data_IF_855418599710
#
_entry.id   IF_855418599710
#
_cell.length_a   1.000
_cell.length_b   1.000
_cell.length_c   1.000
_cell.angle_alpha   90.00
_cell.angle_beta   90.00
_cell.angle_gamma   90.00
#
_symmetry.space_group_name_H-M   'P 1'
#
loop_
_entity.id
_entity.type
_entity.pdbx_description
1 polymer ?
#
# COMPACT_ATOMS: atom_id res chain seq x y z
N UNK A 1 107.13 11.95 24.75
CA UNK A 1 106.65 11.43 23.69
C UNK A 1 104.82 10.86 24.40
N UNK A 2 104.19 10.92 23.14
CA UNK A 2 103.14 11.65 23.47
C UNK A 2 102.05 10.63 24.04
N UNK A 3 100.48 10.69 24.97
CA UNK A 3 99.82 11.72 24.57
C UNK A 3 98.60 11.88 25.31
N UNK A 4 97.62 13.09 25.59
CA UNK A 4 96.80 12.79 26.30
C UNK A 4 95.45 12.39 25.51
N UNK A 5 94.37 12.14 26.20
CA UNK A 5 93.14 12.29 25.82
C UNK A 5 92.19 13.29 26.74
N UNK A 6 91.94 14.50 26.21
CA UNK A 6 90.70 15.50 26.07
C UNK A 6 89.59 15.26 26.96
N UNK A 7 89.19 16.28 27.52
CA UNK A 7 88.20 16.64 28.25
C UNK A 7 86.67 16.37 27.37
N UNK A 8 85.90 16.17 27.85
CA UNK A 8 84.57 16.15 26.81
C UNK A 8 83.62 17.25 27.64
N UNK A 9 83.46 18.64 26.94
CA UNK A 9 82.88 19.58 27.12
C UNK A 9 81.47 19.17 26.36
N UNK A 10 80.55 18.98 27.00
CA UNK A 10 79.08 18.98 27.28
C UNK A 10 78.53 20.29 26.86
N UNK A 11 78.38 20.47 25.46
CA UNK A 11 77.17 21.72 24.68
C UNK A 11 75.67 21.12 24.29
N UNK A 12 74.69 22.07 25.26
CA UNK A 12 73.63 21.66 25.34
C UNK A 12 73.34 22.43 24.18
N UNK A 13 72.71 21.44 23.13
CA UNK A 13 71.94 21.51 21.32
C UNK A 13 70.47 22.62 22.06
N UNK A 14 70.02 23.43 21.06
CA UNK A 14 68.79 24.71 21.58
C UNK A 14 67.79 23.51 20.39
N UNK A 15 66.94 23.05 20.95
CA UNK A 15 66.14 22.38 20.50
C UNK A 15 65.19 23.74 19.62
N UNK A 16 65.38 24.09 18.03
CA UNK A 16 64.24 24.73 17.27
C UNK A 16 63.24 24.25 17.00
N UNK A 17 62.12 24.23 17.75
CA UNK A 17 60.71 23.88 17.57
C UNK A 17 60.23 24.72 16.50
N UNK A 18 59.76 24.23 15.16
CA UNK A 18 59.21 24.99 13.92
C UNK A 18 57.66 25.54 14.36
N UNK A 19 57.52 26.82 15.38
CA UNK A 19 56.45 27.18 15.57
C UNK A 19 55.99 27.65 14.28
N UNK A 20 56.50 28.05 13.59
CA UNK A 20 55.73 28.63 11.90
C UNK A 20 54.86 27.66 11.69
N UNK A 21 55.60 26.24 11.22
CA UNK A 21 54.70 25.54 10.19
C UNK A 21 53.57 25.34 11.07
N UNK A 22 53.17 25.28 12.14
CA UNK A 22 52.01 25.32 12.96
C UNK A 22 51.13 26.12 13.08
N UNK A 23 51.45 27.33 12.75
CA UNK A 23 50.56 28.28 12.85
C UNK A 23 50.37 28.68 11.00
N UNK A 24 51.26 28.10 10.32
CA UNK A 24 50.83 28.19 8.63
C UNK A 24 49.29 27.23 8.56
N UNK A 25 49.45 26.14 9.12
CA UNK A 25 48.51 25.49 8.93
C UNK A 25 47.44 25.49 9.85
N UNK A 26 47.29 26.02 10.99
CA UNK A 26 46.10 26.58 11.92
C UNK A 26 45.38 27.75 10.94
N UNK A 27 45.79 28.70 10.12
CA UNK A 27 45.61 29.66 9.22
C UNK A 27 44.91 28.82 7.79
N UNK A 28 45.34 27.85 7.56
CA UNK A 28 45.32 27.71 6.37
C UNK A 28 43.51 26.78 6.71
N UNK A 29 43.62 25.72 7.63
CA UNK A 29 42.29 25.56 8.05
C UNK A 29 41.34 26.16 8.36
N UNK A 30 41.96 27.59 9.11
CA UNK A 30 40.64 28.73 8.98
C UNK A 30 40.28 29.11 8.18
N UNK A 31 40.95 29.37 7.39
CA UNK A 31 40.46 30.15 5.71
C UNK A 31 39.63 29.42 4.65
N UNK A 32 40.09 27.71 5.13
CA UNK A 32 39.02 26.29 4.10
C UNK A 32 37.84 26.48 4.91
N UNK A 33 37.54 26.67 6.50
CA UNK A 33 36.67 26.36 7.13
C UNK A 33 35.58 27.34 6.47
N UNK A 34 36.18 29.08 6.49
CA UNK A 34 35.72 30.22 5.97
C UNK A 34 34.79 30.31 4.58
N UNK A 35 35.56 29.76 3.60
CA UNK A 35 35.32 29.47 2.79
C UNK A 35 34.18 28.39 2.02
N UNK A 36 34.17 27.98 2.77
CA UNK A 36 33.31 26.26 2.76
C UNK A 36 31.94 26.69 3.47
N UNK A 37 32.14 27.58 5.00
CA UNK A 37 31.02 28.16 5.36
C UNK A 37 30.60 29.01 3.93
N UNK A 38 30.78 30.07 3.63
CA UNK A 38 30.67 31.27 3.03
C UNK A 38 30.06 30.55 1.43
N UNK A 39 30.66 29.32 1.21
CA UNK A 39 29.73 28.79 -0.40
C UNK A 39 28.94 28.22 0.29
N UNK A 40 28.77 27.54 1.16
CA UNK A 40 26.79 27.01 1.82
C UNK A 40 25.88 27.89 2.33
N UNK A 41 26.36 29.39 2.14
CA UNK A 41 25.75 30.42 2.37
C UNK A 41 25.07 30.92 0.67
N UNK A 42 25.64 30.90 0.02
CA UNK A 42 25.93 32.00 -1.16
C UNK A 42 24.73 30.50 -2.11
N UNK A 43 24.76 29.59 -1.95
CA UNK A 43 24.51 28.48 -3.31
C UNK A 43 23.59 27.29 -2.04
N UNK A 44 22.25 28.23 -2.19
CA UNK A 44 21.24 27.24 -1.52
C UNK A 44 20.79 25.94 -2.13
N UNK A 45 21.04 25.92 -3.36
CA UNK A 45 20.82 25.06 -4.56
C UNK A 45 21.54 24.02 -4.17
N UNK A 46 22.54 23.37 -3.46
CA UNK A 46 22.78 21.94 -2.92
C UNK A 46 22.76 21.41 -2.18
N UNK A 47 21.51 20.85 -2.50
CA UNK A 47 20.70 20.01 -1.33
C UNK A 47 21.87 18.63 -1.77
N UNK A 48 22.89 18.45 -0.82
CA UNK A 48 23.60 17.03 -0.56
C UNK A 48 22.33 16.21 -0.39
N UNK A 49 21.81 15.44 -1.07
CA UNK A 49 20.80 14.37 -1.13
C UNK A 49 20.64 13.41 0.76
N UNK A 50 20.63 14.20 1.19
CA UNK A 50 19.80 13.34 2.31
C UNK A 50 19.92 12.16 2.34
N UNK A 51 20.81 11.56 3.44
CA UNK A 51 21.45 10.31 3.27
C UNK A 51 19.95 9.45 3.52
N UNK A 52 19.85 8.78 2.32
CA UNK A 52 19.53 7.74 2.59
C UNK A 52 19.57 6.65 3.54
N UNK A 53 18.48 6.56 4.44
CA UNK A 53 18.95 5.90 5.74
C UNK A 53 18.51 4.33 5.15
N UNK A 54 19.56 3.61 4.69
CA UNK A 54 19.51 2.46 4.37
C UNK A 54 18.80 1.64 5.49
N UNK A 55 17.53 1.93 5.31
CA UNK A 55 16.96 1.13 5.93
C UNK A 55 16.71 -0.56 5.31
N UNK A 56 17.47 -1.29 6.43
CA UNK A 56 17.42 -2.68 5.98
C UNK A 56 16.33 -3.70 5.69
N UNK A 57 15.11 -3.02 5.89
CA UNK A 57 13.62 -3.46 5.61
C UNK A 57 13.51 -3.67 3.64
N UNK A 58 13.40 -4.96 3.54
CA UNK A 58 13.07 -5.68 2.07
C UNK A 58 12.35 -4.65 0.95
N UNK A 59 12.36 -4.37 -0.19
CA UNK A 59 11.58 -3.49 -0.48
C UNK A 59 10.17 -3.73 -0.58
N UNK A 60 9.03 -3.24 -0.27
CA UNK A 60 7.42 -3.45 -0.24
C UNK A 60 7.02 -3.55 -1.71
N UNK A 61 7.20 -2.82 -2.68
CA UNK A 61 6.79 -3.25 -3.89
C UNK A 61 7.61 -4.32 -4.65
N UNK A 62 6.67 -4.77 -5.35
CA UNK A 62 6.66 -6.39 -5.89
C UNK A 62 6.09 -6.48 -7.15
N UNK A 63 6.91 -7.15 -8.19
CA UNK A 63 6.56 -7.36 -9.43
C UNK A 63 5.91 -8.88 -9.57
N UNK A 64 4.60 -9.51 -9.84
CA UNK A 64 3.84 -10.67 -10.02
C UNK A 64 3.90 -10.96 -11.48
N UNK A 65 5.14 -12.17 -11.47
CA UNK A 65 4.85 -12.64 -12.84
C UNK A 65 3.91 -13.78 -13.20
N UNK A 66 2.90 -14.18 -13.51
CA UNK A 66 2.44 -15.56 -13.41
C UNK A 66 2.97 -16.30 -15.12
N UNK A 67 4.09 -17.60 -13.89
CA UNK A 67 4.25 -18.66 -15.02
C UNK A 67 2.72 -19.60 -15.83
N UNK A 68 2.80 -18.95 -16.87
CA UNK A 68 1.60 -20.00 -17.83
C UNK A 68 2.20 -21.37 -17.95
N UNK A 69 3.15 -21.80 -17.54
CA UNK A 69 3.61 -22.97 -17.97
C UNK A 69 3.88 -24.31 -16.17
N UNK A 70 2.69 -24.67 -16.21
CA UNK A 70 2.65 -25.40 -14.86
C UNK A 70 3.43 -26.34 -15.18
N UNK A 71 4.73 -26.17 -14.06
CA UNK A 71 6.05 -26.96 -13.51
C UNK A 71 6.13 -26.77 -11.71
N UNK A 72 5.54 -27.52 -11.13
CA UNK A 72 5.35 -27.59 -9.72
C UNK A 72 6.53 -28.16 -9.80
N UNK A 73 7.74 -27.54 -8.66
CA UNK A 73 8.58 -27.89 -7.85
C UNK A 73 9.29 -26.27 -7.57
N UNK A 74 8.78 -26.01 -6.89
CA UNK A 74 9.33 -24.94 -5.83
C UNK A 74 9.52 -25.19 -3.94
N UNK A 75 10.31 -26.50 -4.24
CA UNK A 75 9.85 -27.19 -2.87
C UNK A 75 11.26 -25.86 -2.29
N UNK A 76 10.82 -25.00 -1.72
CA UNK A 76 11.84 -23.78 -1.13
C UNK A 76 10.54 -22.82 -0.44
N UNK A 77 9.75 -23.31 0.51
CA UNK A 77 8.59 -22.43 1.05
C UNK A 77 9.12 -21.48 1.40
N UNK A 78 9.04 -20.19 0.45
CA UNK A 78 8.79 -18.68 1.01
C UNK A 78 8.23 -18.28 1.97
N UNK A 79 8.98 -18.07 2.93
CA UNK A 79 8.17 -17.67 4.27
C UNK A 79 7.24 -16.30 3.92
N UNK A 80 6.04 -16.50 3.95
CA UNK A 80 5.34 -15.05 3.77
C UNK A 80 5.09 -14.33 4.65
N UNK A 81 4.80 -13.10 4.32
CA UNK A 81 4.58 -11.63 5.89
C UNK A 81 3.89 -11.77 6.44
N UNK A 82 4.12 -12.00 8.14
CA UNK A 82 2.60 -12.02 8.70
C UNK A 82 2.21 -10.92 8.99
N UNK A 83 0.55 -10.89 8.70
CA UNK A 83 -0.18 -9.86 9.61
C UNK A 83 -1.25 -10.37 9.59
N UNK A 84 -1.90 -9.31 10.49
CA UNK A 84 -3.34 -9.67 10.98
C UNK A 84 -4.23 -9.67 9.53
N UNK A 85 -4.33 -8.40 8.99
CA UNK A 85 -4.85 -8.33 7.52
C UNK A 85 -3.86 -7.69 6.57
N UNK A 86 -4.53 -7.63 5.21
CA UNK A 86 -4.12 -7.38 4.01
C UNK A 86 -5.20 -6.46 3.55
N UNK A 87 -4.44 -5.47 3.53
CA UNK A 87 -5.53 -4.20 2.07
C UNK A 87 -4.74 -3.93 0.76
N UNK A 88 -5.31 -4.15 -0.13
CA UNK A 88 -5.41 -4.22 -1.39
C UNK A 88 -5.86 -3.52 -2.11
N UNK A 89 -5.18 -1.74 -2.57
CA UNK A 89 -6.25 -0.49 -2.91
C UNK A 89 -5.98 -0.83 -4.45
N UNK A 90 -7.14 -1.22 -5.15
CA UNK A 90 -7.10 -1.12 -6.65
C UNK A 90 -7.34 0.24 -7.28
N UNK A 91 -6.42 0.50 -8.13
CA UNK A 91 -5.97 0.99 -8.84
C UNK A 91 -5.68 1.36 -10.22
N UNK A 92 -5.18 2.64 -10.99
CA UNK A 92 -5.51 2.23 -12.49
C UNK A 92 -4.17 3.54 -13.07
N UNK A 93 -4.22 3.26 -14.12
CA UNK A 93 -3.03 4.68 -14.48
C UNK A 93 -3.57 5.57 -14.43
N UNK A 94 -4.84 6.18 -14.75
CA UNK A 94 -5.93 7.30 -14.91
C UNK A 94 -5.90 8.06 -13.53
N UNK A 95 -5.59 7.19 -12.47
CA UNK A 95 -5.91 7.76 -10.49
C UNK A 95 -4.40 8.04 -9.95
N UNK A 96 -3.91 8.53 -10.09
CA UNK A 96 -2.60 9.46 -10.27
C UNK A 96 -2.78 10.30 -8.63
N UNK A 97 -3.95 11.22 -9.27
CA UNK A 97 -4.23 11.83 -8.49
C UNK A 97 -5.03 11.33 -7.04
N UNK A 98 -6.04 10.22 -7.14
CA UNK A 98 -6.73 9.47 -6.07
C UNK A 98 -5.40 9.21 -5.14
N UNK A 99 -4.52 8.23 -5.80
CA UNK A 99 -3.07 7.45 -4.79
C UNK A 99 -2.66 8.47 -4.37
N UNK A 100 -2.41 9.85 -5.13
CA UNK A 100 -2.21 11.35 -4.05
C UNK A 100 -3.46 11.61 -2.89
N UNK A 101 -3.81 11.46 -2.88
CA UNK A 101 -4.93 11.98 -2.06
C UNK A 101 -5.17 11.14 -0.71
N UNK A 102 -5.12 9.69 -0.97
CA UNK A 102 -5.10 8.84 -0.56
C UNK A 102 -3.47 8.95 0.15
N UNK A 103 -2.52 9.23 -0.10
CA UNK A 103 -1.28 9.46 0.93
C UNK A 103 -1.24 10.59 1.29
N UNK A 104 -2.40 11.89 1.29
CA UNK A 104 -2.25 12.97 2.37
C UNK A 104 -3.32 12.80 3.09
N UNK A 105 -3.84 11.59 2.91
CA UNK A 105 -4.99 11.32 4.14
C UNK A 105 -5.14 10.18 4.99
N UNK A 106 -5.26 9.00 4.57
CA UNK A 106 -5.62 7.39 5.67
C UNK A 106 -4.31 6.89 5.21
N UNK A 107 -3.44 6.47 3.86
CA UNK A 107 -2.24 6.11 4.07
C UNK A 107 -1.03 6.84 3.72
N UNK A 108 -0.35 7.19 5.02
CA UNK A 108 0.44 8.24 5.03
C UNK A 108 1.50 7.86 3.79
N UNK A 109 1.86 8.72 3.08
CA UNK A 109 3.47 8.92 2.03
C UNK A 109 4.42 8.72 2.61
N UNK A 110 5.18 9.18 3.92
CA UNK A 110 6.05 8.66 3.99
C UNK A 110 6.77 7.18 4.42
N UNK A 111 7.40 6.58 4.42
CA UNK A 111 7.57 5.24 5.02
C UNK A 111 7.62 4.75 6.26
N UNK A 112 8.24 5.89 7.33
CA UNK A 112 7.71 5.64 8.54
C UNK A 112 6.75 5.65 9.14
N UNK A 113 5.45 7.00 8.44
CA UNK A 113 4.56 6.72 8.82
C UNK A 113 3.63 5.88 8.28
N UNK A 114 3.84 5.21 7.50
CA UNK A 114 2.94 3.95 6.54
C UNK A 114 3.04 2.70 7.32
N UNK A 115 4.65 2.70 7.85
CA UNK A 115 4.60 1.61 9.20
C UNK A 115 4.24 1.44 10.05
N UNK A 116 4.61 3.43 10.87
CA UNK A 116 3.62 3.07 12.04
C UNK A 116 2.06 2.47 12.14
N UNK A 117 1.70 2.97 10.85
CA UNK A 117 -0.08 2.73 10.46
C UNK A 117 0.02 1.09 10.68
N UNK A 118 0.86 0.15 9.54
CA UNK A 118 0.61 -0.97 9.65
C UNK A 118 1.42 -1.51 10.93
N UNK A 119 2.22 -1.02 11.97
CA UNK A 119 2.10 -1.98 12.99
C UNK A 119 1.41 -1.38 13.85
N UNK A 120 0.51 -0.55 13.96
CA UNK A 120 -0.81 0.02 14.60
C UNK A 120 -1.94 -0.43 15.09
N UNK A 121 -2.19 -1.53 13.51
CA UNK A 121 -3.75 -1.69 12.87
C UNK A 121 -3.50 -2.99 12.58
N UNK A 122 -2.37 -3.62 12.76
CA UNK A 122 -1.97 -4.86 12.21
C UNK A 122 -2.60 -5.73 10.76
N UNK A 123 -2.47 -4.12 9.72
CA UNK A 123 -2.66 -4.06 8.13
C UNK A 123 -1.64 -4.14 7.31
N UNK A 124 -1.24 -4.51 6.48
CA UNK A 124 -0.09 -3.94 4.87
C UNK A 124 -0.91 -3.58 4.49
N UNK A 125 -0.53 -2.43 3.80
CA UNK A 125 -1.74 -1.53 2.58
C UNK A 125 -0.90 -1.40 1.15
N UNK A 126 -1.36 -1.57 0.44
CA UNK A 126 -0.44 -1.53 -1.21
C UNK A 126 -1.67 -1.19 -1.94
N UNK A 127 -1.35 -0.61 -2.70
CA UNK A 127 -1.67 0.02 -4.13
C UNK A 127 -1.39 -1.70 -5.20
N UNK A 128 -2.66 -1.97 -5.56
CA UNK A 128 -3.20 -2.98 -6.87
C UNK A 128 -3.18 -2.56 -8.14
N UNK A 129 -1.67 -2.48 -8.79
CA UNK A 129 -2.25 -1.90 -10.48
C UNK A 129 -1.36 -2.99 -11.23
N UNK A 130 -1.72 -2.99 -12.55
CA UNK A 130 -2.05 -3.72 -13.72
C UNK A 130 -0.83 -3.29 -14.57
N UNK A 131 -0.67 -3.58 -15.88
CA UNK A 131 0.24 -3.07 -16.51
C UNK A 131 -0.02 -2.24 -17.79
N UNK A 132 0.75 -1.25 -18.48
CA UNK A 132 0.36 -0.58 -20.00
C UNK A 132 1.15 -1.03 -20.87
N UNK A 133 0.67 -0.98 -22.02
CA UNK A 133 1.72 -0.98 -23.49
C UNK A 133 2.20 0.70 -23.21
N UNK A 134 1.68 2.05 -23.04
CA UNK A 134 1.88 2.83 -22.73
C UNK A 134 3.23 2.86 -21.93
N UNK A 135 4.54 3.12 -22.64
CA UNK A 135 5.64 3.38 -21.76
C UNK A 135 5.87 4.66 -21.28
N UNK A 136 5.04 5.85 -21.81
CA UNK A 136 5.01 7.37 -20.85
C UNK A 136 4.21 7.05 -18.94
N UNK A 137 3.54 6.10 -19.56
CA UNK A 137 2.56 5.88 -18.25
C UNK A 137 3.33 4.81 -17.23
N UNK A 138 3.71 3.88 -17.97
CA UNK A 138 4.49 2.84 -17.06
C UNK A 138 5.75 3.60 -16.57
N UNK A 139 6.54 4.41 -17.39
CA UNK A 139 7.41 5.34 -17.16
C UNK A 139 7.17 6.23 -15.65
N UNK A 140 6.02 7.07 -15.68
CA UNK A 140 5.49 7.52 -14.16
C UNK A 140 5.42 6.84 -13.12
N UNK A 141 5.10 5.97 -13.53
CA UNK A 141 4.54 4.67 -12.55
C UNK A 141 5.83 4.42 -11.91
N UNK A 142 7.04 4.13 -12.67
CA UNK A 142 8.13 3.40 -12.37
C UNK A 142 9.02 4.67 -11.38
N UNK A 143 8.62 5.78 -11.57
CA UNK A 143 8.99 7.11 -10.90
C UNK A 143 8.23 7.71 -9.16
N UNK A 144 7.11 6.77 -9.38
CA UNK A 144 5.74 7.14 -8.50
C UNK A 144 6.37 5.45 -7.36
N UNK A 145 6.81 4.80 -8.09
CA UNK A 145 7.20 3.51 -7.31
C UNK A 145 8.52 3.60 -6.39
N UNK A 146 9.17 4.31 -7.17
CA UNK A 146 11.15 4.89 -6.63
C UNK A 146 10.67 5.51 -5.95
N UNK A 147 9.57 6.76 -5.76
CA UNK A 147 9.64 7.46 -4.82
C UNK A 147 8.77 6.58 -3.13
N UNK A 148 7.92 6.28 -3.57
CA UNK A 148 7.34 5.61 -2.27
C UNK A 148 7.25 4.34 -1.57
N UNK A 149 7.64 3.45 -2.60
CA UNK A 149 7.78 1.93 -2.46
C UNK A 149 6.59 1.15 -1.61
N UNK A 150 5.38 1.40 -2.41
CA UNK A 150 4.00 1.03 -1.87
C UNK A 150 3.04 -0.16 -2.53
N UNK A 151 3.89 -0.43 -3.57
CA UNK A 151 2.75 -1.34 -4.90
C UNK A 151 2.95 -2.57 -4.74
N UNK A 152 1.85 -3.51 -5.58
CA UNK A 152 1.40 -4.75 -6.00
C UNK A 152 1.61 -4.14 -6.90
N UNK A 153 2.74 -5.06 -7.92
CA UNK A 153 2.49 -4.90 -9.88
C UNK A 153 2.26 -6.25 -10.34
N UNK A 154 0.50 -6.44 -11.10
CA UNK A 154 -0.08 -7.49 -11.58
C UNK A 154 0.40 -7.53 -12.83
N UNK A 155 1.14 -8.76 -13.66
CA UNK A 155 1.29 -8.70 -14.87
C UNK A 155 -0.06 -9.24 -15.68
N UNK A 156 -0.87 -7.93 -15.87
CA UNK A 156 -2.55 -8.38 -15.90
C UNK A 156 -2.57 -6.50 -16.84
N UNK A 157 -3.21 -6.91 -17.92
CA UNK A 157 -2.81 -5.47 -18.89
C UNK A 157 -4.53 -4.62 -18.23
N UNK A 158 -3.93 -3.24 -17.93
CA UNK A 158 -5.09 -2.36 -16.84
C UNK A 158 -6.38 -2.33 -18.16
N UNK A 159 -7.37 -3.01 -17.73
CA UNK A 159 -9.03 -2.52 -18.80
C UNK A 159 -9.89 -2.51 -17.30
N UNK A 160 -11.28 -1.91 -17.75
CA UNK A 160 -12.27 -2.11 -17.02
C UNK A 160 -12.77 -3.38 -16.89
N UNK A 161 -12.82 -3.84 -18.28
CA UNK A 161 -13.26 -5.32 -18.51
C UNK A 161 -12.95 -6.61 -17.55
N UNK A 162 -11.59 -6.29 -17.44
CA UNK A 162 -10.41 -7.15 -16.92
C UNK A 162 -10.28 -7.00 -15.29
N UNK A 163 -11.84 -6.50 -14.63
CA UNK A 163 -10.95 -5.91 -13.10
C UNK A 163 -11.66 -7.09 -12.58
N UNK A 164 -12.39 -8.61 -12.98
CA UNK A 164 -12.72 -9.37 -12.19
C UNK A 164 -11.53 -10.37 -12.52
N UNK A 165 -10.80 -10.41 -13.52
CA UNK A 165 -9.17 -11.31 -13.58
C UNK A 165 -7.92 -10.64 -12.58
N UNK A 166 -8.66 -9.20 -12.43
CA UNK A 166 -7.36 -8.20 -11.84
C UNK A 166 -7.65 -8.83 -10.53
N UNK A 167 -8.83 -8.57 -10.11
CA UNK A 167 -8.88 -9.20 -8.36
C UNK A 167 -8.46 -10.71 -8.23
N UNK A 168 -8.69 -11.31 -8.94
CA UNK A 168 -8.49 -12.58 -8.59
C UNK A 168 -6.71 -13.14 -8.60
N UNK A 169 -6.17 -12.06 -9.51
CA UNK A 169 -4.93 -12.15 -9.60
C UNK A 169 -4.05 -11.04 -8.37
N UNK A 170 -4.82 -10.36 -7.66
CA UNK A 170 -4.54 -9.87 -6.39
C UNK A 170 -4.76 -10.77 -5.43
N UNK A 171 -5.50 -11.47 -5.22
CA UNK A 171 -5.33 -12.81 -4.23
C UNK A 171 -4.63 -13.62 -4.23
N UNK A 172 -4.58 -14.01 -4.92
CA UNK A 172 -3.29 -15.31 -5.54
C UNK A 172 -2.10 -14.12 -5.15
N UNK A 173 -1.66 -13.01 -5.57
CA UNK A 173 -0.66 -12.39 -5.44
C UNK A 173 -0.11 -11.79 -3.93
N UNK A 174 -1.59 -11.62 -3.05
CA UNK A 174 -1.30 -11.44 -1.58
C UNK A 174 -1.35 -12.49 -0.99
N UNK A 175 -1.94 -13.19 -1.16
CA UNK A 175 -1.91 -15.03 -0.76
C UNK A 175 -0.27 -15.47 -0.71
N UNK A 176 0.10 -15.49 -2.07
CA UNK A 176 1.59 -15.61 -1.90
C UNK A 176 2.63 -14.97 -1.55
N UNK A 177 2.61 -13.83 -0.95
CA UNK A 177 3.25 -12.73 -0.11
C UNK A 177 2.99 -12.63 0.83
N UNK A 178 1.88 -12.56 1.91
CA UNK A 178 1.16 -12.59 2.88
C UNK A 178 0.23 -13.92 3.35
N UNK A 179 0.88 -13.99 4.70
CA UNK A 179 0.42 -14.66 5.70
C UNK A 179 -0.75 -13.77 6.62
N UNK A 180 -1.76 -13.97 6.24
CA UNK A 180 -3.20 -13.17 6.89
C UNK A 180 -4.04 -13.50 7.64
N UNK A 181 -4.99 -13.16 8.01
CA UNK A 181 -6.19 -13.92 8.29
C UNK A 181 -7.26 -13.38 7.37
N UNK A 182 -7.07 -12.28 7.07
CA UNK A 182 -8.06 -11.75 6.04
C UNK A 182 -7.32 -10.65 5.06
N UNK A 183 -8.06 -10.71 3.41
CA UNK A 183 -7.51 -10.03 2.72
C UNK A 183 -8.58 -9.12 2.21
N UNK A 184 -8.52 -8.27 1.88
CA UNK A 184 -9.18 -7.23 1.63
C UNK A 184 -9.44 -5.98 0.49
N UNK A 185 -9.62 -6.31 -0.75
CA UNK A 185 -10.12 -5.29 -1.62
C UNK A 185 -10.61 -4.33 -1.74
N UNK A 186 -9.97 -2.93 -1.49
CA UNK A 186 -10.49 -1.56 -1.69
C UNK A 186 -10.20 -0.92 -2.55
N UNK A 187 -11.04 -0.07 -3.56
CA UNK A 187 -10.99 0.84 -4.31
C UNK A 187 -10.32 1.95 -3.93
N UNK A 188 -9.70 2.71 -4.77
CA UNK A 188 -8.77 3.95 -4.72
C UNK A 188 -9.93 5.24 -4.69
N UNK A 189 -10.85 5.22 -4.72
CA UNK A 189 -11.80 6.38 -4.19
C UNK A 189 -12.73 6.40 -3.26
N UNK A 190 -12.42 5.39 -2.29
CA UNK A 190 -13.01 5.84 -1.24
C UNK A 190 -12.46 6.15 0.37
N UNK A 191 -13.08 6.71 1.22
CA UNK A 191 -12.25 6.68 2.36
C UNK A 191 -12.16 5.97 3.15
N UNK A 192 -11.10 5.44 3.82
CA UNK A 192 -11.34 4.21 4.27
C UNK A 192 -10.74 4.37 5.97
N UNK A 193 -11.39 4.13 7.02
CA UNK A 193 -10.86 4.14 8.34
C UNK A 193 -9.85 2.42 9.15
N UNK A 194 -8.30 2.83 8.92
CA UNK A 194 -7.91 1.57 8.85
C UNK A 194 -7.84 0.91 10.61
N UNK A 195 -8.23 1.44 11.66
CA UNK A 195 -8.37 1.51 12.91
C UNK A 195 -9.63 0.94 13.37
N UNK A 196 -10.86 1.35 12.19
CA UNK A 196 -12.15 0.70 12.70
C UNK A 196 -11.72 -0.71 11.49
N UNK A 197 -11.45 -0.84 10.75
CA UNK A 197 -11.51 -1.97 10.01
C UNK A 197 -10.25 -3.03 10.42
N UNK A 198 -9.35 -2.76 11.58
CA UNK A 198 -8.34 -3.84 12.16
C UNK A 198 -9.64 -4.69 13.28
N UNK A 199 -10.59 -3.67 13.94
CA UNK A 199 -11.01 -3.86 15.26
C UNK A 199 -12.58 -5.18 14.31
N UNK A 200 -12.58 -4.61 12.92
CA UNK A 200 -13.60 -5.57 12.51
C UNK A 200 -12.87 -6.83 12.18
N UNK A 201 -11.79 -6.70 11.20
CA UNK A 201 -11.01 -7.88 11.15
C UNK A 201 -10.38 -8.85 12.31
N UNK A 202 -10.01 -8.00 13.50
CA UNK A 202 -9.72 -8.82 14.43
C UNK A 202 -10.98 -9.78 15.04
N UNK A 203 -12.29 -9.19 15.46
CA UNK A 203 -13.58 -9.75 15.83
C UNK A 203 -13.52 -11.63 15.21
N UNK A 204 -13.57 -12.12 16.56
CA UNK A 204 -13.56 -13.71 16.58
C UNK A 204 -14.93 -13.91 16.39
N UNK A 205 -15.12 -15.18 15.27
CA UNK A 205 -15.78 -15.73 14.79
C UNK A 205 -15.47 -16.96 14.23
N UNK A 206 -16.93 -17.99 14.59
CA UNK A 206 -17.49 -19.05 14.41
C UNK A 206 -17.31 -20.13 13.25
N UNK A 207 -17.13 -19.13 12.23
CA UNK A 207 -17.05 -20.00 11.14
C UNK A 207 -15.39 -18.85 10.36
N UNK A 208 -14.39 -20.23 10.00
CA UNK A 208 -13.34 -19.53 9.46
C UNK A 208 -13.53 -19.34 7.89
N UNK A 209 -14.59 -19.68 7.00
CA UNK A 209 -15.02 -19.09 5.94
C UNK A 209 -15.44 -17.81 6.10
N UNK A 210 -15.14 -16.76 5.81
CA UNK A 210 -16.15 -15.83 6.22
C UNK A 210 -15.78 -14.67 4.50
N UNK A 211 -17.16 -13.62 4.29
CA UNK A 211 -16.79 -13.15 3.47
C UNK A 211 -17.43 -11.59 3.68
N UNK A 212 -16.84 -10.60 4.30
CA UNK A 212 -17.12 -9.39 5.15
C UNK A 212 -17.72 -8.10 3.82
N UNK A 213 -18.46 -7.73 4.03
CA UNK A 213 -18.80 -6.10 3.13
C UNK A 213 -20.31 -5.66 3.57
N UNK A 214 -20.47 -4.85 3.09
CA UNK A 214 -21.78 -3.85 2.60
C UNK A 214 -22.74 -4.45 1.82
N UNK A 215 -23.52 -5.15 2.01
CA UNK A 215 -23.89 -6.02 1.02
C UNK A 215 -25.67 -5.61 0.81
N UNK A 216 -25.86 -6.18 -0.77
CA UNK A 216 -27.05 -5.67 -1.65
C UNK A 216 -27.56 -6.99 -2.46
N UNK A 217 -28.04 -6.54 -2.43
CA UNK A 217 -29.11 -6.89 -3.78
C UNK A 217 -29.63 -6.10 -4.73
N UNK A 218 -30.13 -5.91 -6.07
CA UNK A 218 -30.13 -5.23 -7.16
C UNK A 218 -30.54 -5.70 -8.57
N UNK A 219 -31.47 -5.14 -9.21
CA UNK A 219 -31.89 -5.19 -10.52
C UNK A 219 -30.17 -5.89 -11.74
N UNK A 220 -30.38 -6.92 -11.95
CA UNK A 220 -28.98 -7.18 -13.26
C UNK A 220 -29.22 -6.03 -14.57
N UNK A 221 -28.48 -5.68 -14.76
CA UNK A 221 -28.21 -4.45 -15.61
C UNK A 221 -28.64 -4.88 -17.05
N UNK A 222 -29.55 -4.92 -18.01
CA UNK A 222 -30.05 -5.92 -18.81
C UNK A 222 -29.25 -4.94 -20.18
N UNK A 223 -29.42 -3.91 -20.15
CA UNK A 223 -29.11 -2.36 -20.90
C UNK A 223 -28.19 -2.45 -21.54
N UNK A 224 -27.20 -2.76 -22.83
CA UNK A 224 -26.34 -2.46 -22.98
C UNK A 224 -25.52 -1.22 -23.01
N UNK A 225 -26.66 0.63 -22.99
CA UNK A 225 -25.94 1.34 -22.40
C UNK A 225 -25.73 1.86 -21.49
N UNK A 226 -26.31 1.31 -19.89
CA UNK A 226 -25.69 1.18 -19.00
C UNK A 226 -24.21 0.85 -18.50
N UNK A 227 -23.47 1.80 -17.67
CA UNK A 227 -21.87 1.18 -17.07
C UNK A 227 -21.80 -0.36 -16.91
N UNK A 228 -22.83 -0.95 -16.21
CA UNK A 228 -22.87 -2.02 -15.04
C UNK A 228 -23.66 -3.02 -16.04
N UNK A 229 -23.81 -3.18 -17.39
CA UNK A 229 -24.32 -3.84 -18.25
C UNK A 229 -23.74 -5.48 -18.17
N UNK A 230 -24.61 -6.70 -17.62
CA UNK A 230 -24.45 -7.91 -17.87
C UNK A 230 -24.68 -8.73 -19.23
N UNK A 231 -23.87 -9.15 -19.59
CA UNK A 231 -24.14 -9.79 -21.17
C UNK A 231 -24.43 -11.34 -20.68
N UNK A 232 -24.12 -11.45 -19.58
CA UNK A 232 -24.63 -13.23 -18.91
C UNK A 232 -25.50 -12.58 -18.38
N UNK A 233 -26.48 -12.14 -18.44
CA UNK A 233 -28.14 -11.50 -17.26
C UNK A 233 -28.68 -12.60 -17.07
N UNK A 234 -29.12 -13.66 -18.75
CA UNK A 234 -29.92 -14.71 -18.11
C UNK A 234 -29.55 -15.99 -17.58
N UNK A 235 -27.98 -15.91 -17.27
CA UNK A 235 -27.46 -17.40 -16.21
C UNK A 235 -27.63 -16.28 -14.55
N UNK A 236 -28.07 -15.17 -14.17
CA UNK A 236 -28.01 -14.42 -13.24
C UNK A 236 -29.04 -14.51 -12.60
N UNK A 237 -30.67 -13.89 -14.11
CA UNK A 237 -32.10 -13.87 -13.70
C UNK A 237 -31.92 -12.22 -13.59
N UNK A 238 -33.03 -12.14 -12.90
CA UNK A 238 -33.79 -10.81 -12.96
C UNK A 238 -32.77 -9.75 -11.81
N UNK A 239 -32.40 -10.04 -10.89
CA UNK A 239 -31.70 -9.51 -9.50
C UNK A 239 -30.89 -9.69 -9.40
N UNK A 240 -29.75 -9.36 -8.81
CA UNK A 240 -28.46 -10.16 -8.14
C UNK A 240 -28.69 -10.52 -6.96
N UNK A 241 -28.04 -12.04 -7.10
CA UNK A 241 -27.74 -12.33 -5.30
C UNK A 241 -27.13 -11.54 -4.54
N UNK A 242 -27.64 -11.83 -2.98
CA UNK A 242 -27.12 -10.74 -2.12
C UNK A 242 -25.20 -11.18 -2.12
N UNK A 243 -24.76 -10.03 -2.06
CA UNK A 243 -23.07 -10.13 -2.37
C UNK A 243 -22.92 -8.92 -1.96
N UNK A 244 -21.59 -8.39 -1.46
CA UNK A 244 -20.77 -7.13 -1.40
C UNK A 244 -20.56 -5.94 -2.10
N UNK A 245 -20.91 -5.26 -2.02
CA UNK A 245 -20.57 -3.17 -2.99
C UNK A 245 -19.56 -3.92 -3.20
N UNK A 246 -18.90 -3.62 -4.27
CA UNK A 246 -17.38 -3.47 -5.32
C UNK A 246 -16.38 -2.51 -4.58
N UNK A 247 -17.14 -1.32 -3.69
CA UNK A 247 -16.08 -0.62 -3.47
C UNK A 247 -14.77 -1.11 -1.99
N UNK A 248 -15.50 -2.20 -0.53
CA UNK A 248 -14.75 -2.49 -0.20
C UNK A 248 -15.36 -3.59 0.53
N UNK A 249 -14.58 -5.04 0.57
CA UNK A 249 -15.10 -5.84 0.64
C UNK A 249 -14.00 -6.99 1.67
N UNK A 250 -13.58 -7.66 2.53
CA UNK A 250 -13.01 -8.65 2.86
C UNK A 250 -13.28 -10.23 2.90
N UNK A 251 -12.59 -11.09 2.35
CA UNK A 251 -12.51 -12.36 2.41
C UNK A 251 -11.41 -12.83 3.58
N UNK A 252 -11.91 -14.19 4.10
CA UNK A 252 -11.16 -14.74 5.06
C UNK A 252 -9.76 -15.57 4.39
N UNK A 253 -8.83 -16.07 5.36
CA UNK A 253 -7.70 -16.73 4.56
C UNK A 253 -8.46 -17.82 4.22
N UNK A 254 -9.04 -18.63 4.48
CA UNK A 254 -10.08 -20.28 3.82
C UNK A 254 -10.15 -19.94 2.26
N UNK A 255 -10.62 -18.43 2.10
CA UNK A 255 -11.55 -18.38 1.36
C UNK A 255 -10.69 -17.94 0.43
N UNK A 256 -9.68 -17.21 0.50
CA UNK A 256 -8.97 -16.75 -0.20
C UNK A 256 -8.16 -18.15 -0.85
N UNK A 257 -7.73 -18.79 0.03
CA UNK A 257 -6.66 -20.12 0.27
C UNK A 257 -7.78 -20.97 -1.27
N UNK A 258 -9.13 -21.10 -0.94
CA UNK A 258 -9.70 -21.56 -2.16
C UNK A 258 -10.21 -21.02 -3.22
N UNK A 259 -9.80 -20.20 -3.66
CA UNK A 259 -9.34 -19.05 -4.74
C UNK A 259 -8.18 -19.40 -5.72
N UNK A 260 -7.08 -19.68 -4.66
CA UNK A 260 -5.95 -19.68 -5.65
C UNK A 260 -5.81 -21.01 -5.52
N UNK A 261 -6.32 -22.03 -5.32
CA UNK A 261 -6.65 -23.60 -5.69
C UNK A 261 -7.31 -23.46 -6.86
N UNK A 262 -8.27 -22.43 -7.59
CA UNK A 262 -8.84 -22.61 -8.38
C UNK A 262 -8.18 -22.91 -9.73
N UNK A 263 -8.85 -24.31 -10.53
CA UNK A 263 -8.23 -23.98 -11.69
C UNK A 263 -8.43 -22.78 -12.66
N UNK A 264 -7.47 -22.49 -13.56
CA UNK A 264 -8.28 -21.50 -14.74
C UNK A 264 -9.14 -22.17 -15.28
N UNK A 265 -10.05 -21.08 -15.21
CA UNK A 265 -11.82 -21.07 -16.21
C UNK A 265 -12.47 -22.23 -15.66
N UNK A 266 -12.25 -22.39 -14.53
CA UNK A 266 -13.37 -23.57 -13.79
C UNK A 266 -14.19 -22.71 -13.29
N UNK A 267 -14.14 -21.49 -12.91
CA UNK A 267 -15.43 -20.90 -12.37
C UNK A 267 -15.84 -19.70 -13.17
N UNK A 268 -17.26 -19.75 -13.38
CA UNK A 268 -17.98 -17.99 -14.07
C UNK A 268 -17.24 -16.85 -13.66
N UNK A 269 -16.98 -16.14 -14.55
CA UNK A 269 -16.93 -14.53 -14.53
C UNK A 269 -17.59 -13.75 -15.52
N UNK A 270 -17.80 -12.93 -14.44
CA UNK A 270 -19.25 -11.86 -14.79
C UNK A 270 -18.43 -10.42 -15.24
N UNK A 271 -19.01 -9.44 -15.88
CA UNK A 271 -18.63 -8.25 -16.33
C UNK A 271 -18.38 -7.27 -15.25
N UNK A 272 -19.11 -7.37 -14.09
CA UNK A 272 -19.11 -6.83 -12.81
C UNK A 272 -17.91 -8.22 -11.95
N UNK A 273 -16.85 -7.23 -11.39
CA UNK A 273 -16.10 -7.71 -10.47
C UNK A 273 -17.02 -8.32 -9.41
N UNK A 274 -17.67 -7.37 -8.48
CA UNK A 274 -18.25 -7.87 -6.90
C UNK A 274 -19.36 -9.06 -7.48
N UNK A 275 -20.05 -8.65 -8.67
CA UNK A 275 -21.44 -9.76 -9.04
C UNK A 275 -20.36 -11.25 -8.53
N UNK A 276 -19.39 -10.81 -9.84
CA UNK A 276 -17.80 -12.37 -9.81
C UNK A 276 -17.78 -13.53 -8.61
N UNK A 277 -17.35 -12.08 -7.91
CA UNK A 277 -16.60 -12.78 -6.52
C UNK A 277 -18.15 -13.06 -5.86
N UNK A 278 -19.12 -12.16 -5.40
CA UNK A 278 -20.42 -12.99 -4.47
C UNK A 278 -20.81 -14.35 -5.46
N UNK A 279 -20.71 -14.47 -6.86
CA UNK A 279 -21.62 -15.92 -7.28
C UNK A 279 -20.46 -16.52 -6.68
N UNK A 280 -18.99 -16.50 -6.24
CA UNK A 280 -18.01 -17.29 -5.86
C UNK A 280 -18.69 -17.76 -4.58
N UNK A 281 -18.75 -16.98 -3.92
CA UNK A 281 -19.02 -16.88 -2.19
C UNK A 281 -19.96 -17.83 -1.85
N UNK A 282 -21.41 -17.60 -2.98
CA UNK A 282 -22.37 -19.11 -2.59
C UNK A 282 -22.03 -19.65 -3.27
N UNK A 283 -21.20 -20.35 -4.56
CA UNK A 283 -20.73 -21.07 -4.93
C UNK A 283 -19.70 -22.27 -3.63
N UNK A 284 -19.02 -21.56 -3.31
CA UNK A 284 -18.24 -21.69 -2.15
C UNK A 284 -18.74 -22.26 -0.97
N UNK A 285 -20.26 -21.90 -0.44
CA UNK A 285 -20.78 -22.08 0.86
C UNK A 285 -20.62 -20.94 1.60
N UNK A 286 -20.12 -20.17 1.35
CA UNK A 286 -19.17 -18.50 2.34
C UNK A 286 -20.31 -18.36 3.40
N UNK A 287 -19.79 -18.30 4.84
CA UNK A 287 -21.10 -17.00 5.32
C UNK A 287 -20.65 -15.66 5.10
N UNK A 288 -21.53 -15.17 5.13
CA UNK A 288 -21.82 -13.60 4.47
C UNK A 288 -22.12 -12.89 5.84
N UNK A 289 -21.71 -11.87 6.29
CA UNK A 289 -21.81 -11.37 7.14
C UNK A 289 -21.92 -9.61 6.86
N UNK A 290 -23.02 -9.07 7.02
CA UNK A 290 -22.76 -7.46 6.38
C UNK A 290 -22.60 -6.53 7.47
N UNK A 291 -21.67 -5.92 6.97
CA UNK A 291 -21.63 -4.43 8.17
C UNK A 291 -21.82 -3.56 7.08
N UNK A 292 -22.64 -2.28 7.45
CA UNK A 292 -23.28 -0.99 6.81
C UNK A 292 -22.23 0.03 7.15
N UNK A 293 -21.26 0.09 8.13
CA UNK A 293 -20.32 0.68 8.24
C UNK A 293 -19.20 1.01 7.50
N UNK A 294 -19.22 -0.54 6.51
CA UNK A 294 -18.44 0.01 5.16
C UNK A 294 -18.97 0.65 3.85
N UNK A 295 -20.07 0.90 4.75
CA UNK A 295 -20.51 1.92 2.91
C UNK A 295 -21.53 2.86 3.48
N UNK A 296 -21.10 4.12 4.73
CA UNK A 296 -21.48 4.93 5.15
C UNK A 296 -21.45 6.35 4.14
N UNK A 297 -22.82 6.57 4.13
CA UNK A 297 -22.00 8.29 3.32
C UNK A 297 -21.65 9.42 3.68
N UNK A 298 -21.33 9.32 4.87
CA UNK A 298 -20.80 10.22 5.76
C UNK A 298 -20.31 9.45 6.53
N UNK A 299 -18.98 10.13 7.37
CA UNK A 299 -18.47 9.78 9.04
C UNK A 299 -19.14 10.15 9.82
N UNK A 300 -19.59 8.72 10.73
CA UNK A 300 -20.03 8.54 12.09
C UNK A 300 -18.76 7.91 12.73
N UNK A 301 -18.73 7.70 14.16
CA UNK A 301 -18.03 7.52 14.88
C UNK A 301 -17.67 5.62 15.04
N UNK A 302 -18.58 5.15 14.38
CA UNK A 302 -18.24 3.63 13.43
C UNK A 302 -17.94 3.43 12.62
N UNK A 303 -17.98 4.22 11.82
CA UNK A 303 -17.73 3.86 9.61
C UNK A 303 -16.17 3.43 9.64
N UNK A 304 -16.46 2.41 9.04
CA UNK A 304 -15.03 1.70 8.67
C UNK A 304 -15.25 2.98 7.00
N UNK A 305 -15.59 2.70 6.13
CA UNK A 305 -15.55 3.03 4.70
C UNK A 305 -16.56 4.27 4.28
N UNK A 306 -16.28 5.43 3.94
CA UNK A 306 -17.05 6.20 3.34
C UNK A 306 -16.87 6.18 1.89
N UNK A 307 -18.13 6.15 1.23
CA UNK A 307 -18.19 6.74 -0.14
C UNK A 307 -19.92 7.15 -0.71
N UNK A 308 -19.81 7.01 -2.08
CA UNK A 308 -21.21 7.97 -2.48
C UNK A 308 -22.27 6.82 -3.04
N UNK A 309 -21.90 5.89 -3.45
CA UNK A 309 -22.85 5.26 -4.38
C UNK A 309 -24.46 5.15 -3.81
N UNK A 310 -25.64 5.01 -4.75
CA UNK A 310 -25.59 4.97 -6.25
C UNK A 310 -24.90 6.41 -7.07
N UNK A 311 -25.13 7.61 -6.18
CA UNK A 311 -24.46 9.01 -7.25
C UNK A 311 -23.61 8.46 -7.80
N UNK A 312 -22.15 8.38 -7.38
CA UNK A 312 -21.32 7.61 -7.81
C UNK A 312 -20.80 6.59 -8.01
N UNK A 313 -19.34 6.00 -8.66
CA UNK A 313 -18.63 4.86 -8.15
C UNK A 313 -18.30 4.25 -6.92
N UNK A 314 -17.37 5.62 -6.60
CA UNK A 314 -17.19 5.53 -4.95
C UNK A 314 -17.68 6.66 -4.13
N UNK A 315 -16.85 7.43 -4.14
CA UNK A 315 -16.80 8.95 -3.76
C UNK A 315 -16.93 9.89 -4.80
N UNK A 316 -17.57 11.19 -4.69
CA UNK A 316 -17.65 11.85 -6.08
C UNK A 316 -16.38 12.71 -5.80
N UNK A 317 -15.86 13.21 -6.73
CA UNK A 317 -14.48 13.75 -6.85
C UNK A 317 -13.86 13.55 -5.80
N UNK A 318 -13.05 12.08 -6.34
CA UNK A 318 -12.91 11.17 -5.05
C UNK A 318 -11.59 12.14 -4.36
N UNK A 319 -10.74 13.08 -5.28
CA UNK A 319 -9.39 13.82 -4.39
C UNK A 319 -9.22 14.82 -3.75
N UNK A 320 -10.95 15.52 -4.17
CA UNK A 320 -10.83 16.67 -3.44
C UNK A 320 -12.30 16.20 -1.98
N UNK A 321 -12.78 15.18 -2.12
CA UNK A 321 -13.85 14.63 -0.82
C UNK A 321 -13.41 14.09 -0.11
N UNK A 322 -11.86 12.91 0.09
CA UNK A 322 -10.88 12.81 0.98
C UNK A 322 -10.24 13.57 1.89
N UNK A 323 -9.70 14.76 0.94
CA UNK A 323 -9.56 15.51 1.66
C UNK A 323 -10.13 16.53 2.97
N UNK A 324 -11.62 16.39 2.08
CA UNK A 324 -12.76 17.13 3.48
C UNK A 324 -13.39 16.08 3.91
N UNK A 325 -12.98 14.80 3.98
CA UNK A 325 -13.71 14.15 4.91
C UNK A 325 -12.31 13.86 6.04
N UNK A 326 -11.22 13.62 5.31
CA UNK A 326 -10.27 13.96 6.92
C UNK A 326 -9.80 14.62 7.63
N UNK A 327 -10.28 16.22 7.18
CA UNK A 327 -10.17 17.28 8.04
C UNK A 327 -11.25 17.20 8.82
N UNK A 328 -12.48 16.82 8.72
CA UNK A 328 -13.61 16.14 9.81
C UNK A 328 -13.00 15.37 10.88
N UNK A 329 -13.58 15.34 12.00
CA UNK A 329 -13.20 15.57 13.39
C UNK A 329 -13.54 13.73 13.89
N UNK A 330 -14.67 13.97 13.02
CA UNK A 330 -15.40 12.31 13.33
C UNK A 330 -14.93 11.53 12.19
N UNK A 331 -14.29 11.74 11.17
CA UNK A 331 -13.38 10.50 10.19
C UNK A 331 -11.91 10.48 10.76
N UNK A 332 -11.30 11.26 11.85
CA UNK A 332 -9.75 11.47 11.31
C UNK A 332 -9.32 11.35 13.26
N UNK A 333 -10.17 11.46 13.88
CA UNK A 333 -9.78 11.93 15.63
C UNK A 333 -10.85 11.25 16.16
N UNK A 334 -11.82 10.87 15.65
CA UNK A 334 -12.74 9.82 16.93
C UNK A 334 -11.48 8.45 17.57
N UNK A 335 -12.08 8.49 18.87
CA UNK A 335 -11.71 7.31 19.47
C UNK A 335 -11.97 5.58 18.81
N UNK A 336 -11.07 5.32 18.81
CA UNK A 336 -11.24 3.55 18.29
C UNK A 336 -12.23 3.08 18.49
N UNK A 337 -12.52 3.20 19.74
CA UNK A 337 -14.28 2.11 20.87
C UNK A 337 -15.15 3.37 21.01
N UNK A 338 -16.54 2.78 21.22
CA UNK A 338 -17.48 3.77 21.08
C UNK A 338 -17.13 4.34 22.60
N UNK A 339 -18.02 5.72 23.04
CA UNK A 339 -18.01 5.42 24.70
C UNK A 339 -18.61 4.46 25.07
N UNK A 340 -18.39 3.90 26.65
CA UNK A 340 -19.51 2.79 27.04
C UNK A 340 -20.87 3.57 28.08
N UNK A 341 -21.27 4.83 27.09
CA UNK A 341 -22.53 5.39 27.64
C UNK A 341 -23.01 5.83 26.19
N UNK A 342 -23.27 4.49 24.91
CA UNK A 342 -24.66 4.64 24.32
C UNK A 342 -25.32 3.75 24.35
#
# INVERSE_FOLDING_TARGET
MPSSPRLKLFHARPSRRPTSLIVITSIAIGLFGFLFGLSAIIFPGIRLSSRTCLTNSPPKTVRIVWDVAGNRNANGGVKRHKVMGFVGIQTGFSSAGRRRALRNTWMPSDPQGLRRLEESTGLAIRFIIGKTKDEAKMAELRREIAEYDDFILLDIEEEYSKLPYKTLAFFKAAYALYDSAFYVKADDDIYLRPDRLSLLLAKERSHSQTYLGCLKKGPVFTDPKLKWYEPLADLLGQEYFLHAYGPIYALSADVVTSLVALKNNSFRMFSNEDVTIGAWMLAMNVNHENHKTLCEPECSPSSIAVWDIPKCSGLCNPEKRMLELHKKESCSKSPTLPSEDE
#
